data_IF_332551144559
#
_entry.id   IF_332551144559
#
_cell.length_a   1.000
_cell.length_b   1.000
_cell.length_c   1.000
_cell.angle_alpha   90.00
_cell.angle_beta   90.00
_cell.angle_gamma   90.00
#
_symmetry.space_group_name_H-M   'P 1'
#
loop_
_entity.id
_entity.type
_entity.pdbx_description
1 polymer ?
#
# COMPACT_ATOMS: atom_id res chain seq x y z
N UNK A 1 -3.12 -3.68 31.47
CA UNK A 1 -3.22 -4.60 30.05
C UNK A 1 -2.61 -3.42 29.08
N UNK A 2 -1.42 -3.44 28.64
CA UNK A 2 -1.28 -2.58 27.62
C UNK A 2 -1.24 -3.23 26.37
N UNK A 3 -2.02 -2.56 25.66
CA UNK A 3 -2.39 -3.56 24.19
C UNK A 3 -0.99 -2.53 23.26
N UNK A 4 -0.37 -3.77 22.52
CA UNK A 4 1.01 -3.36 21.82
C UNK A 4 0.27 -2.60 20.25
N UNK A 5 0.53 -1.41 19.84
CA UNK A 5 0.12 -0.80 18.87
C UNK A 5 0.55 -1.69 17.96
N UNK A 6 -0.17 -1.72 16.16
CA UNK A 6 0.30 -2.68 15.65
C UNK A 6 1.43 -1.89 15.14
N UNK A 7 2.40 -2.74 14.49
CA UNK A 7 3.46 -2.22 13.66
C UNK A 7 2.84 -1.53 12.56
N UNK A 8 3.47 -0.07 12.13
CA UNK A 8 3.28 0.86 10.90
C UNK A 8 4.42 0.29 10.34
N UNK A 9 4.87 -0.52 9.35
CA UNK A 9 5.88 -0.17 8.33
C UNK A 9 5.69 0.36 7.07
N UNK A 10 4.67 0.62 6.74
CA UNK A 10 5.01 1.13 5.04
C UNK A 10 4.46 2.20 4.91
N UNK A 11 3.35 2.86 5.73
CA UNK A 11 3.06 4.47 5.99
C UNK A 11 4.48 5.49 6.15
N UNK A 12 4.45 6.06 4.36
CA UNK A 12 5.41 6.98 4.33
C UNK A 12 6.69 6.34 3.12
N UNK A 13 6.52 5.08 3.02
CA UNK A 13 6.82 4.61 1.97
C UNK A 13 6.90 4.94 0.82
N UNK A 14 7.06 5.24 -0.56
CA UNK A 14 7.04 4.66 -1.78
C UNK A 14 6.74 3.62 -2.49
N UNK A 15 5.60 2.78 -2.45
CA UNK A 15 4.98 1.55 -3.47
C UNK A 15 4.84 1.15 -4.84
N UNK A 16 5.32 0.59 -5.54
CA UNK A 16 4.62 -0.01 -7.02
C UNK A 16 4.30 -1.55 -6.75
N UNK A 17 2.92 -1.37 -7.29
CA UNK A 17 2.36 -3.05 -7.36
C UNK A 17 3.27 -3.46 -8.61
N UNK A 18 3.92 -4.74 -8.22
CA UNK A 18 4.53 -5.41 -9.05
C UNK A 18 3.31 -7.09 -9.54
N UNK A 19 3.02 -7.02 -8.78
CA UNK A 19 1.94 -8.04 -9.14
C UNK A 19 0.38 -8.18 -8.47
N UNK A 20 -0.46 -8.27 -9.20
CA UNK A 20 -2.03 -8.29 -8.73
C UNK A 20 -2.85 -9.36 -9.57
N UNK A 21 -4.47 -9.75 -8.44
CA UNK A 21 -5.03 -10.58 -9.36
C UNK A 21 -6.19 -9.41 -10.70
N UNK A 22 -6.12 -8.26 -10.13
CA UNK A 22 -6.13 -7.09 -11.45
C UNK A 22 -5.51 -7.12 -12.29
N UNK A 23 -4.81 -6.79 -13.58
CA UNK A 23 -4.00 -6.72 -13.96
C UNK A 23 -3.80 -4.87 -14.25
N UNK A 24 -4.65 -4.31 -13.96
CA UNK A 24 -5.16 -2.48 -14.26
C UNK A 24 -4.22 -2.51 -12.64
N UNK A 25 -3.80 -2.99 -11.64
CA UNK A 25 -3.43 -2.31 -10.59
C UNK A 25 -1.78 -2.46 -10.75
N UNK A 26 -1.14 -3.11 -11.46
CA UNK A 26 0.18 -3.52 -11.65
C UNK A 26 0.97 -2.16 -12.29
N UNK A 27 1.61 -1.63 -12.02
CA UNK A 27 2.49 -0.67 -11.87
C UNK A 27 1.93 0.79 -11.47
N UNK A 28 0.83 0.56 -10.98
CA UNK A 28 0.28 1.49 -9.87
C UNK A 28 1.76 2.31 -8.72
N UNK A 29 1.99 3.01 -8.73
CA UNK A 29 2.99 3.62 -7.89
C UNK A 29 2.32 4.81 -6.85
N UNK A 30 2.45 4.82 -5.53
CA UNK A 30 2.29 5.86 -4.40
C UNK A 30 2.61 6.05 -3.53
N UNK A 31 2.88 6.74 -2.53
CA UNK A 31 3.07 7.13 -0.65
C UNK A 31 1.76 6.17 -0.28
N UNK A 32 2.51 5.60 0.65
CA UNK A 32 1.48 4.88 0.97
C UNK A 32 1.32 5.84 3.02
N UNK A 33 0.09 6.50 2.64
CA UNK A 33 -0.65 7.23 3.43
C UNK A 33 -1.70 6.25 4.77
N UNK A 34 -2.30 5.35 4.36
CA UNK A 34 -2.66 4.76 5.75
C UNK A 34 -2.45 3.08 5.26
N UNK A 35 -2.45 2.10 6.58
CA UNK A 35 -1.83 0.74 6.76
C UNK A 35 -2.78 0.71 7.75
N UNK A 36 -3.42 -0.44 7.14
CA UNK A 36 -4.48 -2.02 8.11
C UNK A 36 -4.51 -3.47 8.31
N UNK A 37 -4.41 -3.97 8.79
CA UNK A 37 -4.27 -5.47 8.46
C UNK A 37 -4.69 -5.99 7.15
N UNK A 38 -5.43 -5.90 6.44
CA UNK A 38 -6.25 -6.31 5.08
C UNK A 38 -5.84 -5.17 3.57
N UNK A 39 -5.52 -4.16 4.21
CA UNK A 39 -5.44 -3.22 2.89
C UNK A 39 -4.30 -1.93 3.30
N UNK A 40 -3.99 -1.81 2.02
CA UNK A 40 -3.07 -0.76 1.71
C UNK A 40 -3.22 0.61 0.73
N UNK A 41 -3.51 1.79 1.95
CA UNK A 41 -3.95 3.03 0.80
C UNK A 41 -2.81 3.73 0.41
N UNK A 42 -2.94 4.18 -0.73
CA UNK A 42 -1.60 4.99 -0.94
C UNK A 42 -2.40 6.73 -1.65
N UNK A 43 -1.54 7.36 -1.84
CA UNK A 43 -1.72 8.45 -3.00
C UNK A 43 -0.65 8.64 -4.06
N UNK A 44 -1.15 8.96 -5.27
CA UNK A 44 -0.48 8.94 -6.45
C UNK A 44 -0.04 10.40 -6.49
N UNK A 45 1.19 10.58 -7.61
CA UNK A 45 1.37 12.01 -7.71
C UNK A 45 0.32 13.21 -8.00
N UNK A 46 -0.89 12.79 -8.25
CA UNK A 46 -1.39 13.24 -8.91
C UNK A 46 -2.76 13.66 -7.56
N UNK A 47 -2.37 13.02 -6.85
CA UNK A 47 -3.12 13.18 -4.84
C UNK A 47 -4.40 12.40 -5.15
N UNK A 48 -4.37 11.06 -6.04
CA UNK A 48 -5.58 10.21 -6.02
C UNK A 48 -5.19 9.43 -4.78
N UNK A 49 -6.66 8.64 -4.47
CA UNK A 49 -5.78 7.90 -3.33
C UNK A 49 -6.63 6.48 -4.27
N UNK A 50 -5.87 5.82 -3.54
CA UNK A 50 -6.28 4.52 -4.25
C UNK A 50 -5.74 3.04 -3.13
N UNK A 51 -6.86 2.14 -3.18
CA UNK A 51 -7.03 1.65 -1.97
C UNK A 51 -7.05 0.33 -2.37
N UNK A 52 -5.80 -0.13 -2.03
CA UNK A 52 -5.48 -2.30 -2.55
C UNK A 52 -5.52 -2.70 -1.12
N UNK A 53 -5.81 -4.36 -1.54
CA UNK A 53 -6.55 -5.11 -0.84
C UNK A 53 -4.85 -6.25 -1.08
N UNK A 54 -4.24 -6.46 0.65
CA UNK A 54 -3.05 -7.27 0.93
C UNK A 54 -2.84 -7.98 -0.03
N UNK A 55 -4.14 -8.94 0.21
CA UNK A 55 -4.35 -10.54 -0.11
C UNK A 55 -4.26 -10.84 -1.79
N UNK A 56 -4.38 -9.58 -2.23
CA UNK A 56 -4.54 -9.41 -4.01
C UNK A 56 -3.65 -8.84 -4.85
N UNK A 57 -2.55 -8.15 -3.98
CA UNK A 57 -1.29 -7.40 -4.63
C UNK A 57 0.03 -7.76 -3.94
N UNK A 58 0.97 -7.98 -5.20
CA UNK A 58 2.40 -8.10 -4.60
C UNK A 58 3.00 -6.76 -4.36
N UNK A 59 3.94 -6.03 -3.45
CA UNK A 59 4.19 -4.90 -3.87
C UNK A 59 5.75 -4.71 -3.77
N UNK A 60 6.34 -3.58 -3.63
CA UNK A 60 7.81 -3.19 -3.61
C UNK A 60 7.67 -2.14 -2.95
N UNK A 61 8.74 -2.07 -1.87
CA UNK A 61 9.10 -0.91 -1.85
C UNK A 61 10.14 -0.08 -3.01
N UNK A 62 10.13 1.62 -3.33
CA UNK A 62 10.98 1.93 -4.22
C UNK A 62 11.77 2.73 -2.96
N UNK A 63 13.30 2.69 -3.27
CA UNK A 63 14.27 3.47 -2.51
C UNK A 63 14.00 5.22 -2.60
#
# INVERSE_FOLDING_TARGET
MVNKLPEIELIGSVIEVIKSRNPALIGIKGKVIDETKNMIVIEDKNERVKKLIRSQVQIKKIK
#
